data_IF_783475962253
#
_entry.id   IF_783475962253
#
_cell.length_a   1.000
_cell.length_b   1.000
_cell.length_c   1.000
_cell.angle_alpha   90.00
_cell.angle_beta   90.00
_cell.angle_gamma   90.00
#
_symmetry.space_group_name_H-M   'P 1'
#
loop_
_entity.id
_entity.type
_entity.pdbx_description
1 polymer ?
#
# COMPACT_ATOMS: atom_id res chain seq x y z
N UNK A 1 -20.81 -15.96 1.84
CA UNK A 1 -20.05 -14.50 2.18
C UNK A 1 -18.99 -15.15 2.37
N UNK A 2 -17.93 -14.99 1.49
CA UNK A 2 -16.60 -14.87 1.97
C UNK A 2 -15.70 -14.01 2.94
N UNK A 3 -15.90 -14.16 3.86
CA UNK A 3 -14.64 -12.93 5.01
C UNK A 3 -13.65 -12.72 4.21
N UNK A 4 -13.44 -11.11 3.92
CA UNK A 4 -12.53 -10.70 3.57
C UNK A 4 -11.47 -11.20 4.10
N UNK A 5 -10.66 -12.40 3.79
CA UNK A 5 -9.14 -12.43 3.96
C UNK A 5 -8.34 -11.26 3.88
N UNK A 6 -7.50 -11.11 5.38
CA UNK A 6 -6.92 -10.12 5.44
C UNK A 6 -5.82 -10.25 4.21
N UNK A 7 -4.80 -8.86 3.72
CA UNK A 7 -4.22 -9.24 2.77
C UNK A 7 -2.69 -10.05 3.64
N UNK A 8 -2.19 -10.86 2.87
CA UNK A 8 -0.48 -11.72 3.21
C UNK A 8 -0.04 -10.26 3.57
N UNK A 9 1.02 -10.69 4.07
CA UNK A 9 2.39 -9.92 4.30
C UNK A 9 3.45 -10.18 3.16
N UNK A 10 3.61 -9.11 2.58
CA UNK A 10 4.38 -9.49 1.09
C UNK A 10 3.36 -8.54 0.47
N UNK A 11 1.77 -8.53 0.23
CA UNK A 11 1.29 -7.91 -0.75
C UNK A 11 1.17 -6.27 -0.67
N UNK A 12 1.28 -6.21 -2.13
CA UNK A 12 1.04 -4.84 -2.42
C UNK A 12 -0.62 -4.18 -3.18
N UNK A 13 -1.18 -3.61 -1.74
CA UNK A 13 -2.20 -2.48 -1.82
C UNK A 13 -2.33 -1.21 -1.29
N UNK A 14 -3.37 -1.15 -2.32
CA UNK A 14 -4.03 0.70 -2.05
C UNK A 14 -5.00 0.53 -0.77
N UNK A 15 -4.76 1.37 0.19
CA UNK A 15 -4.98 2.25 0.86
C UNK A 15 -5.78 3.19 0.19
N UNK A 16 -7.61 2.93 0.62
CA UNK A 16 -8.58 3.94 0.08
C UNK A 16 -8.45 5.07 0.87
N UNK A 17 -8.11 4.78 2.02
CA UNK A 17 -8.79 5.85 3.62
C UNK A 17 -7.30 6.34 2.70
N UNK A 18 -6.46 6.68 2.61
CA UNK A 18 -5.27 7.77 2.57
C UNK A 18 -4.71 7.65 1.12
N UNK A 19 -5.31 7.37 0.42
CA UNK A 19 -5.25 7.15 -0.92
C UNK A 19 -3.48 6.73 -0.97
N UNK A 20 -2.69 5.76 -0.42
CA UNK A 20 -1.74 5.89 -0.61
C UNK A 20 -1.60 4.14 -1.20
N UNK A 21 -0.52 3.76 -1.72
CA UNK A 21 0.21 2.73 -2.19
C UNK A 21 1.10 1.91 -0.97
N UNK A 22 1.11 1.02 -0.56
CA UNK A 22 1.90 -0.05 0.38
C UNK A 22 2.11 -1.35 -0.04
N UNK A 23 2.76 -1.97 1.01
CA UNK A 23 3.17 -3.00 1.08
C UNK A 23 2.77 -3.63 2.37
N UNK A 24 2.14 -4.41 2.74
CA UNK A 24 1.31 -5.05 3.90
C UNK A 24 2.79 -5.47 4.79
N UNK A 25 2.95 -5.17 5.78
CA UNK A 25 4.57 -5.66 6.65
C UNK A 25 3.89 -6.87 8.04
N UNK A 26 2.72 -6.11 8.48
CA UNK A 26 2.23 -7.12 9.44
C UNK A 26 1.10 -6.71 9.58
N UNK A 27 -0.07 -7.73 10.14
CA UNK A 27 -1.60 -7.67 11.23
C UNK A 27 -1.20 -7.02 12.85
N UNK A 28 -1.77 -6.19 13.08
CA UNK A 28 -0.88 -5.33 14.47
C UNK A 28 -2.51 -5.09 15.11
N UNK A 29 -3.38 -5.78 15.65
CA UNK A 29 -4.73 -5.62 16.66
C UNK A 29 -5.66 -5.97 14.93
N UNK A 30 -6.31 -4.69 15.28
CA UNK A 30 -7.30 -4.54 14.73
C UNK A 30 -7.39 -4.09 13.09
N UNK A 31 -5.82 -3.82 13.05
CA UNK A 31 -5.09 -2.93 12.00
C UNK A 31 -3.85 -3.89 11.15
N UNK A 32 -3.92 -3.00 9.90
CA UNK A 32 -2.42 -3.70 8.86
C UNK A 32 -1.68 -2.71 8.77
N UNK A 33 -0.56 -2.74 9.20
CA UNK A 33 0.98 -2.22 8.92
C UNK A 33 1.31 -2.65 8.15
N UNK A 34 1.37 -1.45 6.97
CA UNK A 34 1.62 -0.75 5.34
C UNK A 34 3.16 -0.30 5.67
N UNK A 35 3.87 -0.15 4.69
CA UNK A 35 5.39 0.29 4.41
C UNK A 35 5.48 1.12 2.86
N UNK A 36 5.44 1.81 2.44
CA UNK A 36 5.43 2.95 0.97
C UNK A 36 6.57 1.40 0.03
N UNK A 37 5.81 1.74 -1.35
CA UNK A 37 6.69 0.80 -1.88
C UNK A 37 8.48 1.10 -2.47
N UNK A 38 8.81 2.07 -2.20
CA UNK A 38 9.84 2.75 -2.60
C UNK A 38 10.64 3.28 -1.06
N UNK A 39 10.01 2.37 -0.12
CA UNK A 39 10.69 2.89 1.67
C UNK A 39 10.08 4.43 1.38
N UNK A 40 10.02 4.28 3.61
CA UNK A 40 9.67 5.35 3.92
C UNK A 40 8.79 5.49 5.06
N UNK A 41 8.07 6.04 6.04
CA UNK A 41 7.56 6.18 7.63
C UNK A 41 6.17 4.78 6.87
N UNK A 42 6.02 4.12 7.55
CA UNK A 42 5.07 3.03 8.09
C UNK A 42 3.77 3.61 8.22
N UNK A 43 3.09 3.21 8.06
CA UNK A 43 1.40 4.12 8.73
C UNK A 43 0.30 2.53 8.80
N UNK A 44 -0.56 2.67 9.69
CA UNK A 44 -1.36 1.20 9.60
C UNK A 44 -3.04 1.77 9.01
N UNK A 45 -3.75 1.42 8.98
CA UNK A 45 -4.77 0.90 7.93
C UNK A 45 -5.88 0.15 8.58
N UNK A 46 -7.35 0.64 8.18
CA UNK A 46 -7.99 -0.49 8.50
C UNK A 46 -8.39 -1.36 7.38
N UNK A 47 -8.02 -2.89 7.56
CA UNK A 47 -8.33 -3.83 6.55
C UNK A 47 -9.78 -3.67 5.71
N UNK A 48 -10.54 -2.83 6.29
CA UNK A 48 -12.04 -2.87 5.04
C UNK A 48 -11.65 -1.54 3.77
N UNK A 49 -10.43 -0.84 4.10
CA UNK A 49 -9.88 0.15 3.43
C UNK A 49 -9.01 -0.23 2.48
N UNK A 50 -8.40 -1.61 2.63
CA UNK A 50 -7.65 -2.09 1.55
C UNK A 50 -7.56 -2.63 0.06
N UNK A 51 -7.15 -2.39 -0.91
CA UNK A 51 -7.56 -3.38 -1.95
C UNK A 51 -6.42 -3.91 -2.58
N UNK A 52 -6.16 -5.26 -2.57
CA UNK A 52 -5.18 -6.06 -3.00
C UNK A 52 -4.68 -5.48 -4.28
N UNK A 53 -3.32 -5.29 -5.01
CA UNK A 53 -3.52 -5.10 -6.45
C UNK A 53 -2.87 -6.34 -6.87
N UNK A 54 -3.32 -6.67 -8.17
CA UNK A 54 -2.59 -7.21 -8.93
C UNK A 54 -0.76 -7.58 -9.55
N UNK A 55 -0.44 -8.17 -10.09
CA UNK A 55 0.66 -8.01 -10.43
C UNK A 55 0.82 -6.61 -11.26
N UNK A 56 0.22 -6.25 -12.18
CA UNK A 56 -0.16 -5.30 -13.75
C UNK A 56 -0.04 -3.55 -12.83
N UNK A 57 -0.74 -3.96 -12.02
CA UNK A 57 -1.35 -2.75 -10.75
C UNK A 57 -0.25 -2.25 -10.14
N UNK A 58 0.78 -3.67 -9.57
CA UNK A 58 1.82 -3.22 -8.72
C UNK A 58 2.87 -2.46 -9.34
N UNK A 59 3.30 -2.72 -10.44
CA UNK A 59 4.30 -2.51 -11.56
C UNK A 59 3.90 -0.82 -12.08
N UNK A 60 2.53 -0.57 -12.14
CA UNK A 60 2.34 1.13 -12.40
C UNK A 60 2.23 2.04 -11.03
N UNK A 61 1.69 1.23 -9.59
CA UNK A 61 2.12 1.93 -8.73
C UNK A 61 3.38 2.40 -8.39
N UNK A 62 4.38 1.24 -8.29
CA UNK A 62 5.44 1.70 -8.11
C UNK A 62 6.23 2.45 -9.51
N UNK A 63 5.58 2.58 -10.64
CA UNK A 63 6.36 4.05 -11.63
C UNK A 63 5.73 5.08 -11.20
N UNK A 64 4.48 5.27 -10.91
CA UNK A 64 3.81 6.12 -10.61
C UNK A 64 4.89 7.24 -9.28
N UNK A 65 4.86 6.12 -8.50
CA UNK A 65 5.46 6.83 -7.06
C UNK A 65 6.91 7.08 -7.92
N UNK A 66 7.84 6.50 -8.37
CA UNK A 66 8.78 6.72 -8.81
C UNK A 66 9.01 8.19 -9.80
N UNK A 67 7.91 8.27 -10.58
CA UNK A 67 7.47 9.73 -11.65
C UNK A 67 7.01 10.85 -10.58
N UNK A 68 6.45 10.60 -9.36
CA UNK A 68 5.78 11.60 -8.32
C UNK A 68 7.25 12.15 -7.69
N UNK A 69 7.70 11.20 -7.38
CA UNK A 69 9.29 11.65 -6.80
C UNK A 69 10.42 12.23 -7.68
N UNK A 70 10.77 12.08 -9.03
CA UNK A 70 11.36 12.43 -9.68
C UNK A 70 10.76 13.65 -10.46
N UNK A 71 9.97 14.30 -10.16
CA UNK A 71 8.87 15.36 -10.56
C UNK A 71 8.72 16.37 -9.31
N UNK A 72 9.40 16.09 -7.83
CA UNK A 72 9.93 17.56 -7.37
C UNK A 72 10.54 17.86 -7.89
N UNK A 73 10.48 19.72 -7.63
CA UNK A 73 11.11 20.52 -8.16
C UNK A 73 12.68 20.04 -7.14
N UNK A 74 13.88 20.31 -7.32
CA UNK A 74 15.00 20.70 -6.35
C UNK A 74 14.27 22.16 -6.15
N UNK A 75 14.11 22.97 -4.73
CA UNK A 75 13.99 23.60 -3.98
C UNK A 75 15.23 24.27 -3.68
#
# INVERSE_FOLDING_TARGET
MTAAELPAVGTAVRDTGSDRVGVVMAHEGPYVQLRPLLGGLEWDAAPDALVPLDSGERLRAHVAELNARSRRPIR
#
